data_IF_818491783032
#
_entry.id   IF_818491783032
#
_cell.length_a   1.000
_cell.length_b   1.000
_cell.length_c   1.000
_cell.angle_alpha   90.00
_cell.angle_beta   90.00
_cell.angle_gamma   90.00
#
_symmetry.space_group_name_H-M   'P 1'
#
loop_
_entity.id
_entity.type
_entity.pdbx_description
1 polymer ?
#
# COMPACT_ATOMS: atom_id res chain seq x y z
N UNK A 1 -16.39 8.79 -40.69
CA UNK A 1 -15.28 9.54 -40.17
C UNK A 1 -15.45 9.27 -38.71
N UNK A 2 -14.76 8.64 -38.11
CA UNK A 2 -14.65 7.82 -36.75
C UNK A 2 -14.08 9.15 -35.27
N UNK A 3 -14.64 10.15 -34.48
CA UNK A 3 -14.33 11.13 -34.24
C UNK A 3 -13.44 10.07 -32.75
N UNK A 4 -12.74 10.03 -32.93
CA UNK A 4 -11.60 10.09 -31.57
C UNK A 4 -11.67 10.67 -30.28
N UNK A 5 -12.42 10.21 -29.82
CA UNK A 5 -13.01 11.15 -28.25
C UNK A 5 -11.75 11.83 -28.03
N UNK A 6 -11.69 12.84 -27.34
CA UNK A 6 -10.85 13.71 -26.37
C UNK A 6 -10.32 12.65 -25.42
N UNK A 7 -8.86 12.20 -25.35
CA UNK A 7 -8.47 11.46 -24.31
C UNK A 7 -8.85 12.47 -22.70
N UNK A 8 -9.13 11.97 -21.44
CA UNK A 8 -9.46 12.58 -20.71
C UNK A 8 -8.03 13.05 -19.96
N UNK A 9 -7.74 14.41 -19.13
CA UNK A 9 -6.27 14.43 -18.35
C UNK A 9 -6.48 13.70 -17.55
N UNK A 10 -5.69 13.73 -16.63
CA UNK A 10 -5.97 12.57 -15.34
C UNK A 10 -6.72 13.84 -14.03
N UNK A 11 -6.82 15.04 -14.11
CA UNK A 11 -8.05 15.73 -13.58
C UNK A 11 -9.43 15.41 -14.12
N UNK A 12 -9.30 15.19 -15.10
CA UNK A 12 -10.62 15.76 -15.54
C UNK A 12 -11.40 13.61 -14.98
N UNK A 13 -10.10 12.89 -15.26
CA UNK A 13 -10.46 11.26 -14.75
C UNK A 13 -10.54 11.36 -13.19
N UNK A 14 -10.04 11.88 -12.85
CA UNK A 14 -10.04 11.44 -11.06
C UNK A 14 -11.36 12.66 -10.64
N UNK A 15 -12.16 13.44 -11.60
CA UNK A 15 -13.51 14.61 -11.24
C UNK A 15 -14.16 13.45 -11.75
N UNK A 16 -14.27 12.32 -12.59
CA UNK A 16 -15.39 11.72 -13.10
C UNK A 16 -15.36 10.72 -12.24
N UNK A 17 -13.92 10.27 -11.44
CA UNK A 17 -14.63 9.18 -10.61
C UNK A 17 -15.09 9.67 -9.44
N UNK A 18 -14.74 10.96 -9.02
CA UNK A 18 -15.41 11.49 -7.34
C UNK A 18 -17.00 11.70 -7.89
N UNK A 19 -17.10 12.04 -8.76
CA UNK A 19 -18.68 12.28 -9.45
C UNK A 19 -19.35 11.15 -9.45
N UNK A 20 -18.81 10.38 -9.69
CA UNK A 20 -19.49 8.69 -10.07
C UNK A 20 -19.78 8.03 -9.00
N UNK A 21 -18.52 8.14 -7.57
CA UNK A 21 -18.90 7.79 -6.31
C UNK A 21 -19.81 8.53 -5.64
N UNK A 22 -19.97 10.02 -5.74
CA UNK A 22 -20.83 10.43 -5.50
C UNK A 22 -22.49 10.40 -5.97
N UNK A 23 -22.37 9.58 -7.32
CA UNK A 23 -23.78 9.61 -7.63
C UNK A 23 -24.27 8.05 -7.53
N UNK A 24 -23.41 6.79 -6.96
CA UNK A 24 -23.66 5.61 -6.48
C UNK A 24 -24.55 5.56 -5.06
N UNK A 25 -25.39 4.76 -5.51
CA UNK A 25 -26.56 4.76 -4.04
C UNK A 25 -25.67 3.81 -3.31
N UNK A 26 -24.78 2.97 -3.08
CA UNK A 26 -23.93 2.43 -2.02
C UNK A 26 -23.18 3.67 -1.12
N UNK A 27 -22.89 4.75 -2.05
CA UNK A 27 -21.79 5.58 -1.66
C UNK A 27 -21.98 6.79 -1.62
N UNK A 28 -23.71 7.43 -2.03
CA UNK A 28 -23.86 8.46 -1.88
C UNK A 28 -23.79 9.25 -0.18
N UNK A 29 -23.79 8.61 0.47
CA UNK A 29 -23.36 9.37 2.19
C UNK A 29 -22.05 9.85 2.71
N UNK A 30 -20.97 9.47 1.18
CA UNK A 30 -20.15 9.97 1.39
C UNK A 30 -19.91 11.41 0.65
N UNK A 31 -20.48 11.53 0.38
CA UNK A 31 -20.36 13.05 -0.91
C UNK A 31 -19.57 14.27 0.27
N UNK A 32 -19.96 14.16 1.70
CA UNK A 32 -19.71 15.25 2.18
C UNK A 32 -18.03 14.85 2.63
N UNK A 33 -17.82 13.49 2.81
CA UNK A 33 -15.80 13.17 2.91
C UNK A 33 -15.43 13.54 1.86
N UNK A 34 -15.84 13.06 0.55
CA UNK A 34 -15.61 13.43 -1.07
C UNK A 34 -14.82 14.78 -1.00
N UNK A 35 -16.05 16.02 -0.28
CA UNK A 35 -15.38 17.01 -0.33
C UNK A 35 -14.51 17.87 0.76
N UNK A 36 -14.25 16.79 1.81
CA UNK A 36 -13.28 17.49 2.69
C UNK A 36 -11.70 17.51 1.56
N UNK A 37 -11.13 18.58 1.79
CA UNK A 37 -9.49 18.88 1.95
C UNK A 37 -9.36 18.91 0.60
N UNK A 38 -8.05 19.13 -0.13
CA UNK A 38 -8.27 19.31 -1.67
C UNK A 38 -7.76 17.65 -2.09
N UNK A 39 -7.70 17.80 -3.39
CA UNK A 39 -7.46 16.04 -4.32
C UNK A 39 -7.06 17.32 -5.15
N UNK A 40 -4.91 16.41 -5.16
CA UNK A 40 -4.14 17.22 -6.42
C UNK A 40 -3.25 16.07 -6.97
N UNK A 41 -3.12 16.46 -8.15
CA UNK A 41 -1.93 15.43 -8.79
C UNK A 41 -0.43 16.08 -8.97
N UNK A 42 0.41 15.20 -8.68
CA UNK A 42 1.43 15.58 -8.73
C UNK A 42 2.21 14.27 -9.89
N UNK A 43 3.74 14.89 -10.23
CA UNK A 43 4.32 14.58 -11.31
C UNK A 43 5.35 13.16 -10.38
N UNK A 44 5.48 13.48 -9.21
CA UNK A 44 6.38 12.74 -7.87
C UNK A 44 6.15 12.22 -7.30
N UNK A 45 4.76 11.79 -6.92
CA UNK A 45 4.14 10.97 -6.48
C UNK A 45 3.78 9.47 -7.08
N UNK A 46 4.03 8.39 -6.57
CA UNK A 46 4.19 7.25 -7.23
C UNK A 46 2.50 6.15 -7.27
N UNK A 47 1.87 7.02 -6.26
CA UNK A 47 0.61 6.36 -6.16
C UNK A 47 -0.47 7.23 -5.94
N UNK A 48 -1.02 7.34 -4.86
CA UNK A 48 -1.87 8.01 -3.77
C UNK A 48 -1.14 8.14 -1.90
N UNK A 49 -2.09 9.45 -1.65
CA UNK A 49 -0.97 9.52 -0.32
C UNK A 49 -2.04 10.86 0.50
N UNK A 50 -2.37 10.56 1.75
CA UNK A 50 -3.56 11.21 2.48
C UNK A 50 -2.69 11.91 3.75
N UNK A 51 -2.86 13.20 4.45
CA UNK A 51 -2.45 13.54 5.50
C UNK A 51 -3.60 13.66 6.82
N UNK A 52 -4.89 12.80 6.00
CA UNK A 52 -6.28 12.87 6.88
C UNK A 52 -7.03 13.62 6.24
N UNK A 53 -6.94 14.70 5.82
CA UNK A 53 -7.57 15.70 5.10
C UNK A 53 -7.56 15.75 3.26
N UNK A 54 -6.06 16.24 2.84
CA UNK A 54 -5.93 16.01 1.70
C UNK A 54 -5.56 15.29 0.99
N UNK A 55 -5.64 14.83 -0.38
CA UNK A 55 -4.97 13.60 -0.71
C UNK A 55 -4.13 14.34 -1.98
N UNK A 56 -3.17 13.37 -2.24
CA UNK A 56 -2.06 13.30 -3.41
C UNK A 56 -2.48 12.31 -4.45
N UNK A 57 -2.50 12.64 -5.85
CA UNK A 57 -2.60 11.30 -6.44
C UNK A 57 -1.17 11.56 -7.50
N UNK A 58 -0.49 10.21 -7.54
CA UNK A 58 0.25 10.98 -9.06
C UNK A 58 -0.27 10.32 -10.10
N UNK A 59 0.37 11.35 -10.96
CA UNK A 59 -0.40 11.79 -12.35
C UNK A 59 -0.09 10.40 -13.39
N UNK A 60 1.24 9.29 -12.70
CA UNK A 60 1.41 8.31 -13.98
C UNK A 60 0.30 7.59 -13.09
N UNK A 61 0.37 6.64 -12.41
CA UNK A 61 -0.66 5.93 -11.93
C UNK A 61 -1.97 6.34 -12.30
N UNK A 62 -2.78 7.24 -11.83
CA UNK A 62 -3.99 7.69 -12.45
C UNK A 62 -4.14 6.92 -13.94
N UNK A 63 -3.30 7.52 -14.81
CA UNK A 63 -3.21 6.90 -16.25
C UNK A 63 -2.95 5.92 -16.65
N UNK A 64 -2.84 5.08 -15.55
CA UNK A 64 -2.40 3.28 -16.03
C UNK A 64 -3.65 3.01 -15.40
N UNK A 65 -4.50 3.12 -14.52
CA UNK A 65 -5.54 2.27 -13.57
C UNK A 65 -6.90 2.84 -15.03
N UNK A 66 -7.61 1.68 -14.55
CA UNK A 66 -9.17 1.40 -14.86
C UNK A 66 -10.22 2.69 -14.63
N UNK A 67 -11.32 2.88 -15.24
CA UNK A 67 -12.27 3.99 -14.37
C UNK A 67 -12.55 2.99 -12.90
N UNK A 68 -12.66 2.20 -12.84
CA UNK A 68 -12.86 1.20 -12.09
C UNK A 68 -11.61 1.05 -10.62
N UNK A 69 -10.34 0.98 -11.51
CA UNK A 69 -9.40 1.00 -9.93
C UNK A 69 -9.43 2.38 -9.74
N UNK A 70 -9.53 3.29 -10.39
CA UNK A 70 -9.58 4.92 -10.00
C UNK A 70 -10.63 5.17 -9.08
N UNK A 71 -12.06 4.51 -9.53
CA UNK A 71 -12.83 4.67 -8.16
C UNK A 71 -12.27 3.81 -6.85
N UNK A 72 -12.15 2.63 -6.80
CA UNK A 72 -11.56 2.03 -5.73
C UNK A 72 -10.23 2.84 -4.76
N UNK A 73 -9.64 3.12 -5.98
CA UNK A 73 -8.39 4.25 -4.94
C UNK A 73 -8.87 5.56 -4.53
N UNK A 74 -9.82 6.19 -5.25
CA UNK A 74 -10.77 7.64 -4.16
C UNK A 74 -11.13 7.07 -3.16
N UNK A 75 -12.10 5.30 -2.92
CA UNK A 75 -12.51 5.33 -1.73
C UNK A 75 -11.59 4.63 -0.67
N UNK A 76 -10.32 4.01 -1.08
CA UNK A 76 -9.35 3.98 -0.24
C UNK A 76 -8.92 5.22 0.43
N UNK A 77 -8.70 5.90 -0.20
CA UNK A 77 -8.10 7.39 0.85
C UNK A 77 -9.30 8.18 1.43
N UNK A 78 -10.41 8.00 0.47
CA UNK A 78 -11.64 8.86 1.23
C UNK A 78 -12.56 8.37 2.48
N UNK A 79 -12.79 6.88 1.69
CA UNK A 79 -13.71 6.24 2.96
C UNK A 79 -12.75 5.33 3.92
N UNK A 80 -12.26 5.07 3.31
CA UNK A 80 -10.44 4.12 3.96
C UNK A 80 -10.05 5.16 5.05
N UNK A 81 -9.23 5.66 4.12
CA UNK A 81 -8.13 6.47 5.61
C UNK A 81 -8.83 7.65 6.18
N UNK A 82 -9.52 8.52 5.46
CA UNK A 82 -10.23 9.75 5.85
C UNK A 82 -11.82 10.06 6.71
N UNK A 83 -12.01 9.60 6.28
CA UNK A 83 -13.46 8.66 6.95
C UNK A 83 -13.34 8.09 8.19
N UNK A 84 -12.25 6.99 8.49
CA UNK A 84 -11.80 6.58 9.53
C UNK A 84 -11.13 6.83 10.55
N UNK A 85 -10.27 8.03 10.02
CA UNK A 85 -9.20 8.97 10.80
C UNK A 85 -8.28 7.97 11.16
N UNK A 86 -7.60 7.04 10.33
CA UNK A 86 -7.02 5.86 10.53
C UNK A 86 -5.52 6.86 11.62
N UNK A 87 -4.90 7.85 11.14
CA UNK A 87 -3.85 8.56 11.26
C UNK A 87 -4.08 8.97 12.80
N UNK A 88 -5.24 9.11 13.25
CA UNK A 88 -5.77 9.92 14.68
C UNK A 88 -6.12 8.49 15.33
N UNK A 89 -6.94 7.82 14.90
CA UNK A 89 -7.27 6.77 15.44
C UNK A 89 -6.20 5.43 15.84
N UNK A 90 -5.35 5.48 14.83
CA UNK A 90 -4.48 4.24 15.16
C UNK A 90 -3.55 5.17 15.49
N UNK A 91 -3.25 6.32 16.13
CA UNK A 91 -1.40 7.02 16.29
C UNK A 91 -0.54 6.20 16.99
N UNK A 92 -1.06 5.80 17.99
CA UNK A 92 -0.17 4.34 18.39
C UNK A 92 0.76 3.14 18.20
N UNK A 93 0.13 2.93 17.07
CA UNK A 93 0.32 1.93 15.73
C UNK A 93 1.49 3.03 14.92
N UNK A 94 1.24 3.75 14.57
CA UNK A 94 1.89 4.84 13.81
C UNK A 94 3.48 4.92 14.67
N UNK A 95 3.18 5.73 16.12
CA UNK A 95 4.20 5.53 16.66
C UNK A 95 5.29 4.15 16.94
N UNK A 96 4.97 3.17 16.89
CA UNK A 96 5.66 2.15 16.73
C UNK A 96 6.51 1.63 15.55
N UNK A 97 5.22 1.58 14.58
CA UNK A 97 6.35 1.10 13.33
C UNK A 97 5.00 1.96 12.04
N UNK A 98 5.46 2.88 11.31
CA UNK A 98 4.93 3.64 10.56
C UNK A 98 4.55 2.99 9.75
N UNK A 99 4.85 2.17 8.63
CA UNK A 99 4.79 1.44 7.48
C UNK A 99 3.91 -0.07 7.91
N UNK A 100 4.01 -0.40 8.77
CA UNK A 100 3.31 -1.89 9.46
C UNK A 100 1.82 -1.31 9.82
N UNK A 101 1.85 0.06 10.27
CA UNK A 101 0.36 0.34 10.85
C UNK A 101 -0.49 0.98 9.07
N UNK A 102 0.50 1.47 8.58
CA UNK A 102 0.14 1.68 7.37
C UNK A 102 -0.51 0.56 6.22
N UNK A 103 0.38 -1.12 5.99
CA UNK A 103 -0.23 -1.95 5.90
C UNK A 103 -1.47 -2.54 6.50
N UNK A 104 -1.17 -2.53 7.88
CA UNK A 104 -2.42 -2.91 8.82
C UNK A 104 -3.47 -2.28 8.64
N UNK A 105 -3.94 -1.01 8.07
CA UNK A 105 -4.99 -0.64 7.72
C UNK A 105 -5.48 -0.50 6.73
N UNK A 106 -4.46 -0.70 5.44
CA UNK A 106 -4.96 -1.26 4.11
C UNK A 106 -5.49 -2.45 3.78
N UNK A 107 -5.01 -3.41 4.82
CA UNK A 107 -6.00 -4.30 4.53
C UNK A 107 -6.82 -4.56 4.90
N UNK A 108 -7.46 -3.63 6.06
CA UNK A 108 -9.09 -3.47 6.29
C UNK A 108 -9.95 -2.97 5.20
N UNK A 109 -9.10 -2.04 4.75
CA UNK A 109 -10.04 -0.83 3.75
C UNK A 109 -10.26 -1.75 2.49
N UNK A 110 -8.96 -2.76 2.06
CA UNK A 110 -9.08 -3.07 1.08
C UNK A 110 -10.14 -4.20 0.77
N UNK A 111 -9.85 -5.14 2.16
CA UNK A 111 -10.69 -6.42 2.40
C UNK A 111 -12.86 -5.85 2.41
N UNK A 112 -12.91 -4.30 3.03
CA UNK A 112 -13.80 -3.67 2.78
C UNK A 112 -14.62 -3.09 1.55
N UNK A 113 -13.65 -2.61 0.68
CA UNK A 113 -13.61 -2.24 -0.84
C UNK A 113 -14.09 -3.34 -1.56
N UNK A 114 -13.49 -4.62 -1.51
CA UNK A 114 -13.41 -5.64 -2.49
C UNK A 114 -15.44 -6.45 -2.10
N UNK A 115 -15.14 -6.29 -0.99
CA UNK A 115 -17.10 -6.91 -0.28
C UNK A 115 -17.66 -6.02 -1.22
N UNK A 116 -17.78 -4.99 -0.58
CA UNK A 116 -18.62 -3.98 -1.37
C UNK A 116 -18.54 -4.01 -2.61
N UNK A 117 -17.70 -4.20 -3.30
CA UNK A 117 -17.86 -3.78 -4.73
C UNK A 117 -18.08 -5.58 -5.52
N UNK A 118 -18.34 -6.33 -4.96
CA UNK A 118 -17.65 -7.84 -5.81
C UNK A 118 -19.34 -8.13 -6.18
N UNK A 119 -20.47 -7.49 -6.36
CA UNK A 119 -21.73 -7.64 -7.03
C UNK A 119 -21.37 -6.82 -8.20
N UNK A 120 -21.36 -6.05 -8.31
CA UNK A 120 -21.36 -5.00 -9.39
C UNK A 120 -20.14 -4.08 -9.80
N UNK A 121 -19.20 -4.66 -9.31
CA UNK A 121 -17.54 -4.44 -10.02
C UNK A 121 -17.40 -2.56 -9.71
N UNK A 122 -18.63 -1.77 -9.43
CA UNK A 122 -18.41 -0.82 -9.17
C UNK A 122 -17.07 -0.15 -9.36
N UNK A 123 -16.16 -0.78 -7.94
CA UNK A 123 -14.79 -0.08 -7.76
C UNK A 123 -14.03 -1.28 -7.41
N UNK A 124 -12.61 -0.96 -8.11
CA UNK A 124 -11.86 -2.27 -8.02
C UNK A 124 -10.27 -2.01 -7.57
N UNK A 125 -9.95 -3.09 -6.45
CA UNK A 125 -8.57 -2.49 -6.29
C UNK A 125 -7.81 -2.11 -7.19
N UNK A 126 -6.21 -1.14 -7.31
CA UNK A 126 -5.37 -1.59 -8.54
C UNK A 126 -4.83 -2.51 -8.14
N UNK A 127 -3.93 -3.25 -8.82
CA UNK A 127 -2.95 -4.10 -9.00
C UNK A 127 -1.91 -4.65 -8.15
N UNK A 128 -1.62 -4.80 -7.15
CA UNK A 128 -1.18 -5.09 -6.17
C UNK A 128 -1.59 -4.69 -4.78
N UNK A 129 -2.93 -4.25 -4.70
CA UNK A 129 -3.61 -4.03 -3.36
C UNK A 129 -3.47 -5.34 -2.42
N UNK A 130 -2.79 -5.01 -1.22
CA UNK A 130 -3.31 -5.87 -0.27
C UNK A 130 -4.52 -6.26 0.15
N UNK A 131 -4.87 -7.61 0.40
CA UNK A 131 -5.76 -8.30 0.70
C UNK A 131 -5.13 -9.70 0.81
N UNK A 132 -5.59 -10.02 2.05
CA UNK A 132 -5.49 -11.32 2.67
C UNK A 132 -6.92 -11.64 4.27
N UNK A 133 -7.34 -12.87 3.12
CA UNK A 133 -8.63 -13.23 3.84
C UNK A 133 -8.31 -13.60 5.50
N UNK A 134 -7.35 -13.91 5.52
CA UNK A 134 -7.12 -14.29 7.09
C UNK A 134 -7.40 -12.94 8.32
N UNK A 135 -7.50 -11.50 7.60
CA UNK A 135 -8.03 -10.37 8.33
C UNK A 135 -9.26 -10.06 8.40
N UNK A 136 -10.29 -11.28 7.24
CA UNK A 136 -11.52 -10.58 7.54
C UNK A 136 -12.24 -10.46 8.87
N UNK A 137 -12.90 -8.94 8.79
CA UNK A 137 -13.64 -8.87 9.97
C UNK A 137 -12.46 -8.77 11.40
N UNK A 138 -11.67 -8.59 10.70
CA UNK A 138 -10.56 -7.55 12.16
C UNK A 138 -10.47 -6.52 11.95
N UNK A 139 -10.12 -5.71 12.85
CA UNK A 139 -10.14 -4.38 12.87
C UNK A 139 -8.40 -3.74 13.18
N UNK A 140 -8.28 -2.58 11.97
CA UNK A 140 -6.55 -2.79 11.85
C UNK A 140 -5.04 -2.72 13.08
N UNK A 141 -5.81 -2.79 14.45
CA UNK A 141 -4.68 -3.09 15.79
C UNK A 141 -4.69 -4.30 15.51
N UNK A 142 -6.00 -4.98 15.78
CA UNK A 142 -6.01 -6.93 15.45
C UNK A 142 -4.53 -6.62 14.14
N UNK A 143 -4.96 -6.88 12.88
CA UNK A 143 -4.18 -7.04 11.48
C UNK A 143 -2.53 -6.61 12.40
N UNK A 144 -2.40 -5.29 12.55
CA UNK A 144 -1.13 -5.04 12.92
C UNK A 144 -0.26 -5.61 14.39
N UNK A 145 -1.06 -6.05 15.23
CA UNK A 145 -0.43 -7.09 16.04
C UNK A 145 -0.09 -8.64 15.56
N UNK A 146 -0.74 -9.16 14.50
CA UNK A 146 -0.61 -10.17 13.93
C UNK A 146 0.87 -10.32 12.95
N UNK A 147 0.37 -9.04 12.32
CA UNK A 147 2.03 -8.65 11.23
C UNK A 147 2.91 -8.37 12.18
N UNK A 148 3.09 -7.70 13.09
CA UNK A 148 4.33 -7.76 13.93
C UNK A 148 4.76 -8.79 14.72
N UNK A 149 3.56 -9.37 15.05
CA UNK A 149 4.49 -11.02 15.62
C UNK A 149 4.98 -11.46 14.04
N UNK A 150 4.36 -11.72 13.74
CA UNK A 150 5.10 -12.85 12.17
C UNK A 150 6.27 -12.03 11.74
N UNK A 151 6.70 -10.52 11.95
CA UNK A 151 7.80 -9.89 11.16
C UNK A 151 8.64 -10.23 12.64
N UNK A 152 9.23 -10.73 13.98
CA UNK A 152 9.56 -10.60 15.15
C UNK A 152 9.93 -12.55 14.82
N UNK A 153 8.79 -13.20 14.79
CA UNK A 153 8.85 -14.71 14.00
C UNK A 153 9.84 -14.60 12.99
N UNK A 154 10.09 -14.26 12.28
CA UNK A 154 11.21 -14.10 10.97
C UNK A 154 12.58 -13.62 11.14
N UNK A 155 12.72 -13.18 12.34
CA UNK A 155 13.97 -12.13 12.70
C UNK A 155 14.34 -13.00 12.94
N UNK A 156 13.63 -14.45 13.95
CA UNK A 156 14.35 -15.02 15.16
C UNK A 156 14.83 -16.51 14.18
N UNK A 157 14.22 -16.24 13.02
CA UNK A 157 14.84 -18.00 12.46
C UNK A 157 16.16 -18.02 11.53
N UNK A 158 16.44 -15.97 11.41
CA UNK A 158 17.93 -15.86 10.67
C UNK A 158 19.04 -15.95 11.88
N UNK A 159 18.84 -16.02 12.91
CA UNK A 159 19.66 -16.15 14.10
C UNK A 159 20.71 -17.46 14.27
N UNK A 160 19.99 -18.47 13.49
CA UNK A 160 20.62 -20.07 13.83
C UNK A 160 21.62 -20.82 13.15
N UNK A 161 22.65 -19.79 13.46
CA UNK A 161 23.74 -20.65 12.00
C UNK A 161 25.24 -20.65 13.35
N UNK A 162 25.27 -21.39 14.24
CA UNK A 162 26.79 -22.55 14.59
C UNK A 162 27.78 -21.54 15.09
N UNK A 163 27.83 -22.07 16.16
CA UNK A 163 29.10 -22.39 17.42
C UNK A 163 29.25 -23.64 17.46
N UNK A 164 30.06 -24.73 16.43
CA UNK A 164 30.39 -25.86 17.33
C UNK A 164 31.47 -25.53 16.82
N UNK A 165 32.60 -25.28 18.16
CA UNK A 165 33.65 -25.15 18.56
C UNK A 165 34.46 -26.42 18.75
N UNK A 166 35.08 -26.88 17.46
CA UNK A 166 36.12 -27.83 17.84
C UNK A 166 37.72 -27.20 17.28
N UNK A 167 38.36 -27.72 18.89
CA UNK A 167 39.89 -27.61 18.95
C UNK A 167 40.49 -28.78 17.78
N UNK A 168 41.10 -28.63 17.10
CA UNK A 168 42.19 -29.20 16.62
C UNK A 168 43.49 -28.67 16.04
N UNK A 169 44.34 -29.15 16.59
CA UNK A 169 46.01 -28.11 15.90
C UNK A 169 46.16 -28.61 14.49
N UNK A 170 46.62 -28.18 13.92
CA UNK A 170 48.16 -28.53 13.36
C UNK A 170 48.64 -28.04 11.34
N UNK A 171 49.41 -27.22 11.61
CA UNK A 171 50.57 -27.12 10.38
C UNK A 171 49.94 -26.46 8.96
N UNK A 172 50.74 -25.48 8.81
CA UNK A 172 51.48 -25.19 7.73
C UNK A 172 51.31 -25.61 5.99
N UNK A 173 50.33 -25.06 5.25
CA UNK A 173 51.07 -25.13 3.90
C UNK A 173 50.89 -23.74 2.65
N UNK A 174 51.72 -22.64 2.60
CA UNK A 174 51.27 -21.75 1.48
C UNK A 174 51.26 -22.56 0.37
N UNK A 175 49.97 -21.60 -0.59
CA UNK A 175 50.20 -21.74 -1.99
C UNK A 175 49.41 -20.73 -2.49
N UNK A 176 49.66 -19.94 -2.98
CA UNK A 176 49.18 -19.05 -4.48
C UNK A 176 48.25 -19.52 -4.98
N UNK A 177 47.13 -18.50 -5.17
CA UNK A 177 46.17 -19.70 -6.53
C UNK A 177 44.76 -18.39 -6.98
N UNK A 178 45.46 -17.49 -7.92
CA UNK A 178 44.17 -16.86 -8.74
C UNK A 178 43.20 -17.45 -9.32
N UNK A 179 42.00 -16.77 -9.04
CA UNK A 179 40.83 -17.13 -10.06
C UNK A 179 39.12 -16.74 -9.46
N UNK A 180 38.71 -16.03 -10.53
CA UNK A 180 37.79 -15.80 -11.28
C UNK A 180 36.37 -15.47 -10.65
N UNK A 181 36.05 -14.82 -10.46
CA UNK A 181 34.42 -14.14 -10.66
C UNK A 181 33.17 -15.46 -11.03
N UNK A 182 32.24 -15.38 -9.99
CA UNK A 182 30.93 -16.40 -10.16
C UNK A 182 30.08 -15.14 -9.88
N UNK A 183 29.12 -14.56 -10.53
CA UNK A 183 27.54 -13.82 -10.97
C UNK A 183 26.40 -14.85 -10.24
N UNK A 184 25.98 -13.99 -9.15
CA UNK A 184 25.24 -15.19 -8.25
C UNK A 184 24.03 -13.95 -8.33
N UNK A 185 23.19 -14.09 -9.55
CA UNK A 185 21.96 -13.70 -9.45
C UNK A 185 21.04 -14.45 -8.58
N UNK A 186 20.69 -13.57 -7.27
CA UNK A 186 19.64 -13.58 -6.38
C UNK A 186 18.08 -12.87 -6.93
N UNK A 187 17.44 -13.65 -7.52
CA UNK A 187 15.91 -13.23 -7.67
C UNK A 187 15.26 -12.55 -6.14
N UNK A 188 15.25 -11.88 -5.66
CA UNK A 188 14.29 -11.06 -4.87
C UNK A 188 12.78 -10.80 -4.99
N UNK A 189 11.90 -11.34 -4.80
CA UNK A 189 10.61 -11.04 -5.42
C UNK A 189 10.02 -9.77 -4.50
N UNK A 190 10.06 -8.68 -5.39
CA UNK A 190 9.32 -7.47 -5.22
C UNK A 190 8.23 -7.26 -4.65
N UNK A 191 7.32 -7.81 -3.68
CA UNK A 191 6.09 -7.05 -3.22
C UNK A 191 6.04 -5.37 -3.45
N UNK A 192 5.36 -5.22 -4.53
CA UNK A 192 5.23 -3.77 -4.56
C UNK A 192 3.50 -3.67 -3.96
N UNK A 193 3.88 -3.65 -2.85
CA UNK A 193 2.65 -2.92 -2.04
C UNK A 193 1.97 -1.24 -2.68
N UNK A 194 0.89 -1.69 -2.93
CA UNK A 194 0.57 -0.81 -3.58
C UNK A 194 -0.04 0.08 -2.02
N UNK A 195 0.04 1.38 -1.88
CA UNK A 195 0.00 2.28 -0.87
C UNK A 195 1.48 2.22 0.22
N UNK A 196 2.42 2.67 -0.49
CA UNK A 196 3.41 3.25 0.24
C UNK A 196 2.96 4.89 0.91
N UNK A 197 2.60 5.13 1.87
CA UNK A 197 2.00 6.01 2.15
C UNK A 197 3.24 6.58 2.67
N UNK A 198 4.48 7.47 1.86
CA UNK A 198 5.35 7.93 2.79
C UNK A 198 4.60 9.53 3.19
N UNK A 199 3.76 9.82 4.09
CA UNK A 199 2.93 10.91 4.27
C UNK A 199 3.46 10.84 5.82
N UNK A 200 5.09 11.00 5.95
CA UNK A 200 5.59 11.66 6.92
C UNK A 200 6.65 12.91 6.78
N UNK A 201 5.26 14.09 7.12
CA UNK A 201 5.91 15.51 7.88
C UNK A 201 7.13 16.00 7.19
N UNK A 202 7.28 16.76 6.55
CA UNK A 202 7.55 18.13 7.17
C UNK A 202 7.21 18.97 8.10
N UNK A 203 7.24 18.86 9.35
CA UNK A 203 7.06 20.14 10.23
C UNK A 203 7.77 20.96 10.05
N UNK A 204 7.49 22.09 9.72
CA UNK A 204 8.14 23.50 10.11
C UNK A 204 7.42 24.01 11.50
#
# INVERSE_FOLDING_TARGET
MLTIGKQLTAEERLSKAVVAIMGHPRYIALAGVLMIGEKTIHDDIPTACTNGRDVKYGRGFIGELTDAELRGLVLHEDEGHKLHRHLDTWRWMYDIDPFLANCACDYVINIKIVDDNKDDGFAKLPEGGLVDERFRGMDSAQVFNILRKEQEDDDDDDGGGGDDGGDDESEDNESEGDGEQGDGSTTGSQNTAVGQGTGFDEHD
#
